data_IF_916285965270
#
_entry.id   IF_916285965270
#
_cell.length_a   1.000
_cell.length_b   1.000
_cell.length_c   1.000
_cell.angle_alpha   90.00
_cell.angle_beta   90.00
_cell.angle_gamma   90.00
#
_symmetry.space_group_name_H-M   'P 1'
#
loop_
_entity.id
_entity.type
_entity.pdbx_description
1 polymer ?
#
# COMPACT_ATOMS: atom_id res chain seq x y z
N UNK A 1 25.54 -21.21 22.60
CA UNK A 1 24.27 -22.39 22.64
C UNK A 1 23.55 -21.63 21.43
N UNK A 2 23.09 -23.17 20.30
CA UNK A 2 22.21 -22.48 19.28
C UNK A 2 21.01 -23.15 20.06
N UNK A 3 20.51 -21.87 20.55
CA UNK A 3 18.85 -22.01 20.40
C UNK A 3 18.07 -23.01 19.48
N UNK A 4 17.18 -23.60 19.77
CA UNK A 4 16.23 -24.56 19.20
C UNK A 4 15.36 -23.35 18.69
N UNK A 5 15.44 -23.00 17.19
CA UNK A 5 15.00 -22.13 16.42
C UNK A 5 13.94 -23.71 15.46
N UNK A 6 12.75 -23.87 16.53
CA UNK A 6 11.89 -24.33 16.27
C UNK A 6 11.08 -23.66 15.07
N UNK A 7 10.84 -23.82 14.16
CA UNK A 7 9.70 -23.16 13.22
C UNK A 7 8.39 -22.61 14.16
N UNK A 8 8.40 -21.78 14.50
CA UNK A 8 7.31 -20.86 15.26
C UNK A 8 5.89 -21.39 14.41
N UNK A 9 5.19 -22.51 14.20
CA UNK A 9 4.07 -22.33 13.34
C UNK A 9 3.25 -21.16 14.59
N UNK A 10 1.84 -20.83 13.45
CA UNK A 10 0.70 -20.28 14.24
C UNK A 10 0.09 -20.77 15.23
N UNK A 11 -0.18 -20.39 16.41
CA UNK A 11 -0.73 -21.39 17.56
C UNK A 11 -2.70 -20.77 17.30
N UNK A 12 -3.04 -21.44 17.65
CA UNK A 12 -4.83 -20.98 17.84
C UNK A 12 -5.24 -19.96 17.61
N UNK A 13 -4.49 -18.87 18.45
CA UNK A 13 -4.61 -17.65 18.90
C UNK A 13 -4.45 -17.03 17.26
N UNK A 14 -3.10 -16.97 16.45
CA UNK A 14 -3.07 -16.44 15.78
C UNK A 14 -4.11 -16.86 14.48
N UNK A 15 -4.59 -17.87 14.15
CA UNK A 15 -5.55 -18.22 13.57
C UNK A 15 -7.16 -17.57 14.12
N UNK A 16 -7.76 -17.28 15.29
CA UNK A 16 -8.33 -16.87 15.65
C UNK A 16 -8.03 -15.25 15.44
N UNK A 17 -7.07 -14.43 15.31
CA UNK A 17 -6.98 -13.38 15.07
C UNK A 17 -7.29 -13.16 13.70
N UNK A 18 -6.25 -13.72 12.37
CA UNK A 18 -6.83 -14.20 11.21
C UNK A 18 -7.79 -13.61 10.44
N UNK A 19 -8.37 -14.92 11.55
CA UNK A 19 -9.98 -15.04 10.69
C UNK A 19 -10.83 -13.82 11.50
N UNK A 20 -10.72 -13.02 12.53
CA UNK A 20 -11.38 -11.99 12.62
C UNK A 20 -10.89 -10.52 12.14
N UNK A 21 -9.89 -10.32 11.45
CA UNK A 21 -9.39 -9.93 10.70
C UNK A 21 -10.43 -9.73 9.10
N UNK A 22 -10.36 -10.77 8.69
CA UNK A 22 -11.07 -11.32 7.41
C UNK A 22 -12.67 -11.12 7.29
N UNK A 23 -12.98 -11.44 8.33
CA UNK A 23 -14.41 -11.30 9.17
C UNK A 23 -14.70 -9.87 9.30
N UNK A 24 -13.94 -9.24 10.21
CA UNK A 24 -14.40 -7.69 10.03
C UNK A 24 -14.05 -6.96 8.52
N UNK A 25 -13.28 -7.32 7.51
CA UNK A 25 -13.56 -6.98 6.40
C UNK A 25 -14.40 -7.34 5.82
N UNK A 26 -15.14 -8.42 5.93
CA UNK A 26 -16.03 -8.98 5.14
C UNK A 26 -17.43 -8.28 6.19
N UNK A 27 -17.70 -7.90 7.21
CA UNK A 27 -18.72 -7.62 8.20
C UNK A 27 -18.52 -5.61 7.77
N UNK A 28 -17.55 -5.33 7.06
CA UNK A 28 -17.59 -3.87 6.48
C UNK A 28 -18.82 -4.12 5.35
N UNK A 29 -18.11 -4.66 4.48
CA UNK A 29 -18.37 -4.65 3.16
C UNK A 29 -20.20 -5.04 3.11
N UNK A 30 -20.25 -5.98 4.04
CA UNK A 30 -21.71 -6.39 3.98
C UNK A 30 -22.65 -5.20 4.58
N UNK A 31 -22.22 -4.64 5.68
CA UNK A 31 -22.61 -3.24 6.30
C UNK A 31 -22.58 -2.32 5.42
N UNK A 32 -22.13 -2.27 4.86
CA UNK A 32 -21.83 -0.94 3.48
C UNK A 32 -22.66 -1.26 2.19
N UNK A 33 -23.23 -2.73 1.87
CA UNK A 33 -24.37 -3.46 0.97
C UNK A 33 -25.11 -3.34 1.38
N UNK A 34 -25.55 -3.67 2.57
CA UNK A 34 -27.24 -3.17 3.02
C UNK A 34 -27.36 -2.19 3.31
N UNK A 35 -26.60 -1.54 3.95
CA UNK A 35 -26.94 0.38 4.33
C UNK A 35 -27.73 0.22 3.93
N UNK A 36 -29.46 0.24 3.45
CA UNK A 36 -30.24 0.88 2.90
C UNK A 36 -30.34 2.24 2.23
N UNK A 37 -30.23 2.39 0.45
CA UNK A 37 -30.03 3.25 0.16
C UNK A 37 -29.25 3.97 -0.43
N UNK A 38 -27.82 3.78 -0.41
CA UNK A 38 -26.36 3.86 -0.77
C UNK A 38 -25.93 3.55 -1.61
N UNK A 39 -26.07 2.38 -2.47
CA UNK A 39 -24.84 1.61 -3.63
C UNK A 39 -26.19 1.96 -5.15
N UNK A 40 -27.01 2.77 -5.25
CA UNK A 40 -28.03 2.74 -6.55
C UNK A 40 -27.79 3.43 -7.77
N UNK A 41 -26.52 3.95 -7.47
CA UNK A 41 -25.58 4.61 -9.08
C UNK A 41 -24.22 4.18 -8.93
N UNK A 42 -23.83 4.57 -10.03
CA UNK A 42 -22.32 4.02 -10.30
C UNK A 42 -21.37 5.73 -9.78
N UNK A 43 -21.93 6.53 -9.33
CA UNK A 43 -21.26 7.70 -8.60
C UNK A 43 -20.97 7.31 -6.63
N UNK A 44 -22.68 6.36 -6.72
CA UNK A 44 -21.82 5.72 -5.26
C UNK A 44 -21.29 5.06 -5.06
N UNK A 45 -21.53 3.93 -6.00
CA UNK A 45 -20.34 2.73 -6.00
C UNK A 45 -19.16 2.78 -5.76
N UNK A 46 -18.61 3.78 -7.01
CA UNK A 46 -17.10 4.17 -7.66
C UNK A 46 -16.67 5.42 -7.05
N UNK A 47 -17.22 6.10 -6.80
CA UNK A 47 -16.94 7.23 -6.03
C UNK A 47 -17.50 7.76 -4.82
N UNK A 48 -18.16 7.19 -4.11
CA UNK A 48 -18.44 6.89 -2.64
C UNK A 48 -19.72 8.37 -2.40
N UNK A 49 -20.49 9.27 -4.00
CA UNK A 49 -21.21 9.99 -3.84
C UNK A 49 -20.39 11.19 -3.22
N UNK A 50 -18.96 11.13 -3.79
CA UNK A 50 -18.17 12.52 -3.43
C UNK A 50 -18.22 13.10 -2.18
N UNK A 51 -18.90 12.56 -1.09
CA UNK A 51 -18.82 13.07 0.03
C UNK A 51 -17.92 12.56 1.46
N UNK A 52 -16.75 12.32 1.39
CA UNK A 52 -16.04 10.97 2.18
C UNK A 52 -14.75 12.22 2.66
N UNK A 53 -14.48 11.99 4.00
CA UNK A 53 -14.04 13.05 4.49
C UNK A 53 -12.42 12.74 4.34
N UNK A 54 -11.38 13.89 4.40
CA UNK A 54 -10.21 13.89 3.80
C UNK A 54 -9.09 12.56 4.58
N UNK A 55 -9.20 12.66 6.03
CA UNK A 55 -8.78 11.85 6.58
C UNK A 55 -8.75 10.27 6.49
N UNK A 56 -9.90 9.59 6.50
CA UNK A 56 -10.12 8.16 5.96
C UNK A 56 -9.63 7.87 4.68
N UNK A 57 -9.76 9.14 3.55
CA UNK A 57 -8.95 8.56 2.28
C UNK A 57 -7.50 8.85 2.22
N UNK A 58 -7.14 9.83 3.03
CA UNK A 58 -5.28 9.91 3.19
C UNK A 58 -5.30 8.64 3.66
N UNK A 59 -5.99 7.96 4.86
CA UNK A 59 -5.14 6.60 5.38
C UNK A 59 -5.55 5.67 4.00
N UNK A 60 -6.30 5.45 3.56
CA UNK A 60 -6.36 4.30 2.42
C UNK A 60 -5.44 5.01 1.11
N UNK A 61 -5.52 5.85 0.82
CA UNK A 61 -4.14 5.97 0.27
C UNK A 61 -3.01 5.34 0.64
N UNK A 62 -2.75 5.76 1.77
CA UNK A 62 -1.47 5.64 2.35
C UNK A 62 -1.36 3.72 2.32
N UNK A 63 -2.53 3.29 3.09
CA UNK A 63 -2.41 1.67 2.88
C UNK A 63 -2.42 0.98 1.27
N UNK A 64 -2.70 1.69 0.39
CA UNK A 64 -3.03 1.43 -1.16
C UNK A 64 -1.38 1.14 -1.39
N UNK A 65 -0.98 1.70 -1.08
CA UNK A 65 0.75 1.65 -1.66
C UNK A 65 1.25 0.97 -0.46
N UNK A 66 1.00 0.72 0.66
CA UNK A 66 1.60 0.28 1.66
C UNK A 66 1.12 -1.93 1.38
N UNK A 67 2.08 -1.97 0.53
CA UNK A 67 1.39 -3.16 0.08
C UNK A 67 2.29 -4.77 1.30
N UNK A 68 1.95 -5.54 1.14
CA UNK A 68 3.10 -6.92 1.68
C UNK A 68 4.23 -7.04 1.44
N UNK A 69 4.79 -6.69 -0.13
CA UNK A 69 5.90 -6.19 -0.72
C UNK A 69 6.99 -4.91 -0.25
N UNK A 70 6.29 -4.10 -0.04
CA UNK A 70 7.16 -3.32 0.82
C UNK A 70 7.27 -3.37 2.53
N UNK A 71 6.07 -3.84 3.01
CA UNK A 71 6.31 -4.25 4.00
C UNK A 71 7.48 -5.19 4.99
N UNK A 72 7.60 -6.53 3.53
CA UNK A 72 8.62 -7.15 3.91
C UNK A 72 10.24 -6.87 3.31
N UNK A 73 9.90 -6.61 2.44
CA UNK A 73 10.96 -5.40 0.99
C UNK A 73 11.96 -4.69 2.02
N UNK A 74 10.91 -3.59 2.80
CA UNK A 74 12.19 -2.67 2.79
C UNK A 74 12.97 -3.15 4.32
N UNK A 75 12.47 -3.67 4.85
CA UNK A 75 12.88 -4.20 6.55
C UNK A 75 14.90 -5.08 6.00
N UNK A 76 13.91 -5.87 4.85
CA UNK A 76 15.06 -6.72 4.36
C UNK A 76 16.20 -5.99 3.65
N UNK A 77 16.00 -4.73 2.45
CA UNK A 77 17.23 -4.18 1.94
C UNK A 77 18.03 -3.18 3.24
N UNK A 78 17.26 -2.48 3.98
CA UNK A 78 17.98 -1.77 5.52
C UNK A 78 18.60 -2.60 5.81
N UNK A 79 18.30 -4.37 5.86
CA UNK A 79 19.20 -5.38 7.05
C UNK A 79 20.43 -5.53 5.99
N UNK A 80 20.24 -6.09 4.27
CA UNK A 80 21.14 -6.23 3.81
C UNK A 80 21.78 -5.50 3.77
N UNK A 81 21.69 -4.01 3.03
CA UNK A 81 22.35 -3.48 2.33
C UNK A 81 22.31 -2.03 3.01
N UNK A 82 21.86 -2.13 4.65
CA UNK A 82 22.03 -0.63 5.08
C UNK A 82 21.01 0.90 4.93
N UNK A 83 21.37 1.53 5.85
CA UNK A 83 20.60 2.48 6.40
C UNK A 83 20.19 3.43 5.20
N UNK A 84 20.75 3.55 3.95
CA UNK A 84 20.59 4.62 2.96
C UNK A 84 19.28 4.64 2.16
N UNK A 85 18.29 3.63 2.46
CA UNK A 85 17.11 3.97 1.79
C UNK A 85 16.09 4.51 2.60
N UNK A 86 17.12 4.94 3.85
CA UNK A 86 15.87 6.11 4.49
C UNK A 86 15.57 7.64 3.67
N UNK A 87 16.58 7.70 2.40
CA UNK A 87 16.37 9.19 2.10
C UNK A 87 15.10 8.90 1.09
N UNK A 88 14.63 7.68 0.71
CA UNK A 88 13.46 7.70 0.09
C UNK A 88 12.40 8.34 0.36
N UNK A 89 12.41 9.14 1.93
CA UNK A 89 11.51 9.21 2.46
C UNK A 89 11.13 10.80 2.04
N UNK A 90 12.53 11.53 1.40
CA UNK A 90 12.41 12.58 1.33
C UNK A 90 11.86 12.92 -0.52
N UNK A 91 11.93 11.89 -1.12
CA UNK A 91 11.51 11.59 -2.59
C UNK A 91 10.06 11.56 -2.60
N UNK A 92 9.75 10.82 -1.67
CA UNK A 92 8.19 10.57 -1.27
C UNK A 92 7.34 12.02 -0.97
N UNK A 93 7.75 12.33 0.01
CA UNK A 93 7.41 13.65 0.30
C UNK A 93 7.09 14.76 -0.22
N UNK A 94 8.26 14.84 -1.36
CA UNK A 94 8.44 15.98 -2.58
C UNK A 94 7.58 15.52 -3.49
N UNK A 95 7.28 14.35 -4.24
CA UNK A 95 6.48 13.80 -4.69
C UNK A 95 5.28 14.04 -4.30
N UNK A 96 4.58 13.85 -3.03
CA UNK A 96 2.83 14.32 -2.64
C UNK A 96 3.27 15.92 -2.90
N UNK A 97 3.84 16.88 -2.93
CA UNK A 97 3.76 18.02 -2.73
C UNK A 97 3.44 18.63 -3.79
N UNK A 98 4.38 17.83 -5.21
CA UNK A 98 4.44 18.30 -6.48
C UNK A 98 2.80 18.01 -6.90
N UNK A 99 2.54 16.57 -6.53
CA UNK A 99 1.00 15.98 -6.99
C UNK A 99 0.35 16.89 -6.79
N UNK A 100 0.46 17.32 -5.17
CA UNK A 100 -0.82 18.47 -4.88
C UNK A 100 -1.17 19.72 -5.88
N UNK A 101 0.22 20.04 -6.03
CA UNK A 101 0.49 21.20 -6.89
C UNK A 101 0.11 21.04 -8.82
N UNK A 102 0.24 19.97 -9.18
CA UNK A 102 -0.32 19.51 -10.43
C UNK A 102 -1.39 18.32 -10.41
N UNK A 103 -1.34 17.59 -9.75
CA UNK A 103 -2.22 16.33 -10.22
C UNK A 103 -4.11 16.56 -9.68
N UNK A 104 -3.73 17.44 -8.81
CA UNK A 104 -5.21 17.89 -7.93
C UNK A 104 -5.76 18.34 -8.67
N UNK A 105 -4.95 20.01 -9.30
CA UNK A 105 -6.05 20.73 -9.79
C UNK A 105 -6.03 20.74 -11.07
N UNK A 106 -5.47 19.68 -11.38
CA UNK A 106 -5.41 19.01 -13.19
C UNK A 106 -7.00 18.03 -12.92
N UNK A 107 -6.75 17.16 -11.95
CA UNK A 107 -7.89 16.22 -12.19
C UNK A 107 -9.77 16.53 -11.20
N UNK A 108 -9.34 17.20 -10.55
CA UNK A 108 -10.25 17.11 -9.33
C UNK A 108 -11.30 17.74 -9.56
N UNK A 109 -11.04 19.41 -10.57
CA UNK A 109 -13.00 20.10 -10.90
C UNK A 109 -12.71 19.62 -11.86
N UNK A 110 -12.66 18.10 -12.80
CA UNK A 110 -12.64 17.67 -14.16
C UNK A 110 -13.91 16.75 -13.52
N UNK A 111 -14.24 16.24 -12.08
CA UNK A 111 -14.93 15.00 -11.52
C UNK A 111 -15.16 14.16 -12.16
N UNK A 112 -14.41 13.73 -12.89
CA UNK A 112 -14.18 12.31 -13.96
C UNK A 112 -14.26 11.49 -13.00
N UNK A 113 -14.59 9.68 -13.71
CA UNK A 113 -15.35 8.28 -12.90
C UNK A 113 -13.62 7.62 -13.12
N UNK A 114 -13.05 7.85 -14.44
CA UNK A 114 -11.92 7.20 -14.99
C UNK A 114 -11.14 8.86 -15.02
N UNK A 115 -9.41 8.04 -14.73
CA UNK A 115 -8.55 8.92 -14.86
C UNK A 115 -8.04 9.20 -16.62
N UNK A 116 -8.49 7.97 -16.87
CA UNK A 116 -8.44 7.53 -18.56
C UNK A 116 -9.68 8.70 -19.05
N UNK A 117 -10.61 8.88 -18.76
CA UNK A 117 -11.51 9.86 -19.53
C UNK A 117 -10.60 11.52 -19.78
N UNK A 118 -10.11 11.75 -18.94
CA UNK A 118 -8.66 13.01 -19.24
C UNK A 118 -8.14 12.97 -20.83
N UNK A 119 -7.79 11.40 -20.84
CA UNK A 119 -6.89 11.29 -22.19
C UNK A 119 -7.97 11.44 -23.25
N UNK A 120 -8.94 11.00 -23.21
CA UNK A 120 -10.44 11.56 -24.25
C UNK A 120 -10.18 13.16 -24.87
N UNK A 121 -10.47 13.78 -23.22
CA UNK A 121 -10.41 14.99 -23.02
C UNK A 121 -9.47 15.76 -23.98
N UNK A 122 -8.02 15.61 -23.38
CA UNK A 122 -6.73 16.00 -23.77
C UNK A 122 -6.49 15.60 -25.35
N UNK A 123 -6.49 14.70 -25.71
CA UNK A 123 -6.06 14.43 -27.01
C UNK A 123 -7.35 13.46 -27.66
N UNK A 124 -8.50 14.99 -27.56
CA UNK A 124 -9.96 14.57 -28.46
C UNK A 124 -9.93 12.86 -29.08
N UNK A 125 -9.73 11.96 -28.52
CA UNK A 125 -9.74 10.57 -29.40
C UNK A 125 -10.24 9.24 -27.68
N UNK A 126 -11.65 8.82 -28.08
CA UNK A 126 -11.67 7.45 -27.78
C UNK A 126 -10.73 6.83 -27.94
N UNK A 127 -10.53 6.70 -28.72
CA UNK A 127 -9.24 5.66 -28.79
C UNK A 127 -8.03 5.77 -27.92
N UNK A 128 -7.03 7.26 -27.81
CA UNK A 128 -6.53 6.84 -26.53
C UNK A 128 -6.91 6.40 -25.40
N UNK A 129 -7.94 7.06 -25.16
CA UNK A 129 -9.11 6.60 -23.84
C UNK A 129 -9.02 5.46 -23.52
N UNK A 130 -9.68 4.45 -24.79
CA UNK A 130 -9.81 2.72 -24.11
C UNK A 130 -8.11 2.02 -24.43
N UNK A 131 -7.16 2.55 -25.32
CA UNK A 131 -5.86 2.15 -25.18
C UNK A 131 -4.96 2.69 -23.86
N UNK A 132 -5.35 3.53 -22.98
CA UNK A 132 -5.18 3.87 -21.82
C UNK A 132 -5.84 3.24 -20.63
N UNK A 133 -7.01 2.85 -20.89
CA UNK A 133 -7.76 2.12 -20.13
C UNK A 133 -7.17 0.77 -19.59
N UNK A 134 -7.23 -0.28 -21.30
CA UNK A 134 -6.65 -1.35 -21.68
C UNK A 134 -5.12 -1.52 -20.95
N UNK A 135 -4.01 -1.00 -20.97
CA UNK A 135 -3.00 -0.90 -20.20
C UNK A 135 -3.02 -0.66 -19.00
N UNK A 136 -3.99 0.01 -17.99
CA UNK A 136 -4.09 0.35 -17.31
C UNK A 136 -4.81 -0.88 -16.22
N UNK A 137 -5.81 -1.82 -16.98
CA UNK A 137 -5.91 -2.91 -16.34
C UNK A 137 -5.19 -3.79 -16.44
N UNK A 138 -4.30 -4.07 -17.78
CA UNK A 138 -2.88 -4.82 -17.93
C UNK A 138 -2.07 -4.95 -16.70
N UNK A 139 -1.65 -3.23 -16.46
CA UNK A 139 -0.98 -3.20 -15.28
C UNK A 139 -1.33 -3.53 -14.13
N UNK A 140 -2.30 -3.41 -13.60
CA UNK A 140 -3.36 -3.75 -12.11
C UNK A 140 -2.86 -4.67 -12.30
N UNK A 141 -3.77 -5.66 -12.97
CA UNK A 141 -4.22 -7.15 -13.10
C UNK A 141 -2.48 -7.84 -13.03
N UNK A 142 -1.53 -7.23 -13.61
CA UNK A 142 -0.21 -7.81 -13.35
C UNK A 142 0.16 -7.85 -11.75
N UNK A 143 0.28 -6.12 -11.23
CA UNK A 143 0.66 -5.61 -10.17
C UNK A 143 0.05 -6.54 -9.09
N UNK A 144 -1.25 -6.63 -9.20
CA UNK A 144 -2.27 -7.59 -8.33
C UNK A 144 -1.87 -8.91 -8.16
N UNK A 145 -1.20 -9.60 -9.17
CA UNK A 145 -0.92 -11.00 -8.91
C UNK A 145 0.24 -11.27 -8.17
N UNK A 146 1.36 -10.39 -8.29
CA UNK A 146 2.58 -10.15 -7.58
C UNK A 146 2.42 -9.53 -5.97
N UNK A 147 1.41 -9.01 -6.05
CA UNK A 147 0.69 -8.51 -4.64
C UNK A 147 -0.30 -9.17 -4.11
N UNK A 148 -0.77 -10.67 -4.46
CA UNK A 148 -1.44 -11.44 -3.45
C UNK A 148 -0.05 -12.81 -3.17
N UNK A 149 0.71 -12.36 -3.99
CA UNK A 149 1.81 -13.46 -3.38
C UNK A 149 2.52 -13.66 -2.29
N UNK A 150 2.50 -12.46 -2.04
CA UNK A 150 3.75 -11.56 -0.86
C UNK A 150 3.31 -12.03 0.90
N UNK A 151 1.58 -12.13 0.70
CA UNK A 151 1.18 -12.54 2.03
C UNK A 151 0.72 -13.88 1.97
N UNK A 152 0.74 -14.40 0.71
CA UNK A 152 0.46 -15.95 0.98
C UNK A 152 2.04 -16.52 0.63
N UNK A 153 2.82 -16.10 0.81
CA UNK A 153 4.40 -16.71 0.84
C UNK A 153 4.43 -16.08 2.38
N UNK A 154 4.24 -15.55 3.56
CA UNK A 154 4.00 -14.97 4.68
C UNK A 154 3.59 -16.26 5.63
N UNK A 155 1.80 -16.60 5.03
CA UNK A 155 0.98 -17.45 5.70
C UNK A 155 1.41 -18.53 5.38
N UNK A 156 2.23 -19.29 4.29
CA UNK A 156 3.13 -20.47 4.01
C UNK A 156 4.25 -21.11 5.09
N UNK A 157 4.85 -19.56 5.22
CA UNK A 157 5.99 -20.00 5.89
C UNK A 157 5.76 -19.92 7.77
N UNK A 158 4.51 -19.05 7.74
CA UNK A 158 4.48 -18.96 9.71
C UNK A 158 3.18 -19.91 9.95
N UNK A 159 2.16 -19.91 9.01
CA UNK A 159 1.19 -20.53 9.42
C UNK A 159 1.41 -22.14 8.78
N UNK A 160 2.31 -22.28 7.59
CA UNK A 160 2.45 -24.04 7.26
C UNK A 160 1.01 -24.21 5.96
N UNK A 161 0.24 -23.04 5.55
CA UNK A 161 -1.16 -23.21 5.20
C UNK A 161 -0.43 -23.08 3.24
N UNK A 162 -0.88 -24.00 2.68
CA UNK A 162 -0.26 -23.96 0.99
C UNK A 162 -0.59 -22.91 0.11
N UNK A 163 0.36 -22.26 -0.28
CA UNK A 163 -0.02 -21.10 -1.23
C UNK A 163 -0.80 -20.75 -1.79
N UNK A 164 -1.67 -22.25 -2.56
CA UNK A 164 -2.37 -21.82 -3.38
C UNK A 164 -3.84 -21.57 -2.83
N UNK A 165 -3.65 -21.83 -1.11
CA UNK A 165 -4.77 -21.79 -0.81
C UNK A 165 -5.01 -20.34 -0.06
N UNK A 166 -3.82 -19.72 0.35
CA UNK A 166 -3.75 -18.48 1.16
C UNK A 166 -3.71 -17.83 -0.28
N UNK A 167 -3.92 -17.60 -1.52
CA UNK A 167 -4.03 -17.06 -2.58
C UNK A 167 -5.28 -16.60 -2.77
N UNK A 168 -6.25 -17.88 -2.90
CA UNK A 168 -7.71 -18.38 -3.05
C UNK A 168 -8.28 -17.47 -2.03
N UNK A 169 -7.89 -17.87 -0.80
CA UNK A 169 -9.08 -16.85 -0.04
C UNK A 169 -8.61 -15.88 0.47
N UNK A 170 -7.28 -15.20 0.40
CA UNK A 170 -7.32 -13.62 0.79
C UNK A 170 -7.93 -12.87 -0.66
N UNK A 171 -7.31 -14.05 -1.76
CA UNK A 171 -8.29 -13.37 -3.17
C UNK A 171 -9.91 -13.32 -3.02
N UNK A 172 -10.05 -14.36 -2.53
CA UNK A 172 -12.09 -14.48 -3.06
C UNK A 172 -12.54 -13.51 -2.07
N UNK A 173 -12.32 -14.17 -0.27
CA UNK A 173 -12.93 -12.93 0.29
C UNK A 173 -12.21 -10.64 0.00
N UNK A 174 -11.16 -10.83 -0.48
CA UNK A 174 -11.20 -9.47 -1.20
C UNK A 174 -11.95 -8.95 -2.03
N UNK A 175 -12.18 -9.97 -2.66
CA UNK A 175 -12.78 -9.90 -4.31
C UNK A 175 -14.32 -9.62 -3.71
N UNK A 176 -14.17 -10.09 -3.16
CA UNK A 176 -16.25 -10.40 -2.09
C UNK A 176 -16.57 -9.48 -1.19
N UNK A 177 -15.87 -8.80 -0.66
CA UNK A 177 -16.34 -7.53 0.48
C UNK A 177 -15.84 -6.42 -0.29
N UNK A 178 -15.15 -6.28 -1.75
CA UNK A 178 -14.09 -5.22 -2.92
C UNK A 178 -16.23 -4.91 -3.16
N UNK A 179 -16.58 -6.16 -4.07
CA UNK A 179 -17.41 -6.13 -5.13
C UNK A 179 -19.22 -5.87 -4.58
N UNK A 180 -19.29 -6.24 -3.11
CA UNK A 180 -20.02 -6.04 -2.07
C UNK A 180 -20.46 -4.73 -1.87
N UNK A 181 -19.21 -4.17 -1.47
CA UNK A 181 -19.08 -3.05 -0.26
C UNK A 181 -19.24 -1.61 -0.95
N UNK A 182 -18.33 -1.58 -2.58
CA UNK A 182 -17.82 -0.56 -3.28
C UNK A 182 -16.54 0.19 -2.58
N UNK A 183 -16.20 1.77 -3.33
CA UNK A 183 -14.92 2.42 -2.67
C UNK A 183 -15.61 2.57 -1.09
N UNK A 184 -16.29 3.12 -0.84
CA UNK A 184 -16.75 3.30 0.97
C UNK A 184 -16.67 2.27 1.42
N UNK A 185 -16.41 0.50 1.46
CA UNK A 185 -16.10 -0.26 2.18
C UNK A 185 -14.71 -0.16 1.53
N UNK A 186 -14.10 0.24 0.66
CA UNK A 186 -12.74 -0.35 0.49
C UNK A 186 -11.96 1.12 1.35
N UNK A 187 -12.38 1.87 1.71
CA UNK A 187 -11.93 3.36 2.35
C UNK A 187 -11.76 2.76 3.60
N UNK A 188 -13.11 2.30 4.04
CA UNK A 188 -13.05 2.22 5.34
C UNK A 188 -12.47 0.60 6.23
N UNK A 189 -12.20 -0.48 5.26
CA UNK A 189 -11.12 -1.64 5.50
C UNK A 189 -10.04 -1.16 4.99
N UNK A 190 -9.51 -0.40 4.60
CA UNK A 190 -8.00 0.10 4.20
C UNK A 190 -7.75 0.82 5.51
N UNK A 191 -8.58 1.47 5.73
CA UNK A 191 -8.09 2.84 7.13
C UNK A 191 -8.20 1.63 8.61
N UNK A 192 -8.60 0.64 8.59
CA UNK A 192 -9.32 -0.32 9.82
C UNK A 192 -7.56 -0.87 9.33
N UNK A 193 -6.90 -1.51 8.49
CA UNK A 193 -5.54 -2.37 8.11
C UNK A 193 -4.76 -1.95 8.37
N UNK A 194 -4.46 -0.44 7.86
CA UNK A 194 -3.27 0.50 8.14
C UNK A 194 -3.00 0.76 9.53
N UNK A 195 -4.18 0.97 10.08
CA UNK A 195 -4.60 1.12 11.58
C UNK A 195 -3.95 -0.31 12.16
N UNK A 196 -4.06 -1.25 12.17
CA UNK A 196 -3.36 -2.66 12.49
C UNK A 196 -1.88 -3.22 12.11
N UNK A 197 -1.47 -2.67 10.78
CA UNK A 197 -0.31 -2.64 10.14
C UNK A 197 0.54 -1.64 11.18
N UNK A 198 0.35 -0.67 11.35
CA UNK A 198 1.13 0.68 12.36
C UNK A 198 1.26 -0.06 13.22
N UNK A 199 0.13 -0.74 14.46
CA UNK A 199 0.35 -1.27 15.65
C UNK A 199 1.33 -2.53 15.74
N UNK A 200 1.43 -3.18 14.82
CA UNK A 200 2.24 -4.59 13.99
C UNK A 200 3.57 -3.88 14.08
N UNK A 201 4.00 -2.79 13.12
CA UNK A 201 5.16 -2.30 13.14
C UNK A 201 5.90 -1.62 14.12
N UNK A 202 4.42 -0.87 15.14
CA UNK A 202 5.58 -0.47 16.30
C UNK A 202 6.03 -1.70 17.13
N UNK A 203 5.01 -2.77 17.61
CA UNK A 203 5.10 -3.84 18.48
C UNK A 203 6.63 -4.91 17.75
N UNK A 204 6.70 -4.91 16.80
CA UNK A 204 7.88 -5.36 16.28
C UNK A 204 9.30 -4.55 16.94
N UNK A 205 9.15 -3.44 16.27
CA UNK A 205 10.05 -2.49 16.55
C UNK A 205 10.43 -2.29 18.52
N UNK A 206 9.74 -2.13 18.89
CA UNK A 206 9.65 -2.36 20.69
C UNK A 206 10.12 -3.71 20.85
N UNK A 207 9.38 -4.71 20.52
CA UNK A 207 10.30 -6.60 20.81
C UNK A 207 11.59 -6.38 20.57
N UNK A 208 11.57 -6.24 19.46
CA UNK A 208 12.74 -6.12 18.50
C UNK A 208 14.24 -5.38 19.47
N UNK A 209 13.99 -4.20 19.33
CA UNK A 209 14.78 -3.29 20.15
C UNK A 209 15.07 -4.29 21.80
N UNK A 210 14.03 -4.57 22.36
CA UNK A 210 14.20 -4.86 24.08
C UNK A 210 14.86 -6.71 23.44
N UNK A 211 14.65 -7.55 22.68
CA UNK A 211 15.61 -8.64 22.36
C UNK A 211 16.67 -8.37 22.11
N UNK A 212 16.82 -7.32 21.30
CA UNK A 212 18.21 -6.91 20.67
C UNK A 212 19.33 -6.17 22.37
N UNK A 213 18.44 -5.83 23.37
CA UNK A 213 19.29 -5.33 24.39
C UNK A 213 19.31 -3.63 24.85
N UNK A 214 18.25 -3.17 23.93
CA UNK A 214 17.95 -2.01 24.08
C UNK A 214 18.36 -1.25 22.51
N UNK A 215 17.93 0.08 22.87
CA UNK A 215 18.53 0.86 21.14
C UNK A 215 19.42 1.28 21.03
N UNK A 216 20.67 1.18 21.83
CA UNK A 216 22.12 1.51 22.16
C UNK A 216 22.77 0.39 21.87
N UNK A 217 22.21 -1.10 21.93
CA UNK A 217 23.03 -1.95 21.78
C UNK A 217 22.31 -2.32 20.05
N UNK A 218 21.30 -1.87 19.72
CA UNK A 218 20.91 -1.92 18.18
C UNK A 218 21.69 -1.45 17.77
N UNK A 219 21.63 -0.08 17.74
CA UNK A 219 22.74 1.34 17.23
C UNK A 219 24.14 0.68 16.98
N UNK A 220 24.74 -0.06 18.14
CA UNK A 220 25.81 -0.29 18.04
C UNK A 220 26.48 -1.21 17.12
N UNK A 221 25.43 -2.40 16.94
CA UNK A 221 25.39 -3.80 16.59
C UNK A 221 25.31 -3.23 14.85
N UNK A 222 24.63 -2.06 14.45
CA UNK A 222 24.57 -1.80 12.73
C UNK A 222 25.61 -0.42 12.48
N UNK A 223 26.50 0.46 13.75
CA UNK A 223 27.44 0.56 13.46
C UNK A 223 28.77 -0.33 13.37
N UNK A 224 28.85 -1.56 14.16
CA UNK A 224 29.93 -1.87 13.96
C UNK A 224 30.22 -3.17 12.45
N UNK A 225 28.62 -3.56 12.03
CA UNK A 225 28.39 -4.25 11.39
C UNK A 225 28.42 -3.64 9.43
N UNK A 226 28.52 -2.42 10.07
CA UNK A 226 28.55 -1.19 8.58
C UNK A 226 27.46 -1.26 8.47
N UNK A 227 26.18 -1.61 8.59
CA UNK A 227 25.20 -1.27 8.33
C UNK A 227 24.06 0.45 8.22
N UNK A 228 24.71 1.03 9.30
CA UNK A 228 25.13 2.64 9.30
C UNK A 228 25.59 3.37 8.51
N UNK A 229 24.79 3.28 7.17
CA UNK A 229 25.63 3.91 6.05
C UNK A 229 24.29 5.12 5.51
N UNK A 230 25.14 6.73 5.34
CA UNK A 230 24.16 7.38 5.26
C UNK A 230 25.15 8.43 4.20
N UNK A 231 26.45 8.25 4.11
CA UNK A 231 27.39 9.25 3.68
C UNK A 231 27.94 8.93 2.24
N UNK A 232 26.74 7.82 1.40
CA UNK A 232 26.96 7.63 -0.06
C UNK A 232 26.62 8.69 -1.19
N UNK A 233 27.15 9.94 -1.15
CA UNK A 233 27.04 11.30 -2.33
C UNK A 233 27.06 11.18 -3.41
N UNK A 234 27.84 9.92 -3.88
CA UNK A 234 28.71 9.79 -5.37
C UNK A 234 27.06 9.98 -6.78
N UNK A 235 27.69 10.36 -7.80
CA UNK A 235 26.83 10.80 -9.21
C UNK A 235 27.17 9.50 -9.75
N UNK A 236 27.91 8.42 -9.46
CA UNK A 236 28.18 7.50 -10.25
C UNK A 236 26.79 6.49 -11.07
N UNK A 237 26.09 6.38 -11.31
CA UNK A 237 24.60 5.84 -11.80
C UNK A 237 25.04 3.77 -11.65
N UNK A 238 26.30 3.47 -10.98
CA UNK A 238 26.09 1.98 -10.87
C UNK A 238 26.74 2.11 -9.56
N UNK A 239 26.01 2.69 -8.16
CA UNK A 239 26.20 2.64 -7.25
C UNK A 239 24.53 2.21 -7.23
N UNK A 240 24.23 1.46 -6.53
CA UNK A 240 22.80 1.05 -6.12
C UNK A 240 21.84 2.11 -5.99
N UNK A 241 22.74 2.57 -4.17
CA UNK A 241 21.97 3.97 -3.36
C UNK A 241 22.47 4.67 -3.16
N UNK A 242 22.63 5.80 -3.46
CA UNK A 242 23.46 7.33 -2.86
C UNK A 242 22.00 8.31 -2.93
N UNK A 243 22.36 9.34 -2.07
CA UNK A 243 21.82 10.26 -1.52
C UNK A 243 20.77 11.42 -3.11
N UNK A 244 21.39 10.88 -4.02
CA UNK A 244 20.64 11.27 -4.72
C UNK A 244 19.50 10.76 -6.02
N UNK A 245 20.27 9.38 -5.82
CA UNK A 245 18.90 8.80 -6.27
C UNK A 245 17.78 8.30 -5.87
N UNK A 246 17.80 7.76 -4.38
CA UNK A 246 16.75 7.90 -3.51
C UNK A 246 16.25 8.94 -3.16
N UNK A 247 16.46 10.35 -3.39
CA UNK A 247 15.99 11.43 -3.19
C UNK A 247 15.20 11.89 -4.26
N UNK A 248 15.82 12.09 -5.65
CA UNK A 248 15.85 12.49 -6.70
C UNK A 248 15.20 11.36 -7.43
N UNK A 249 15.97 10.76 -7.72
CA UNK A 249 15.13 9.62 -8.34
C UNK A 249 14.00 9.59 -7.92
N UNK A 250 13.29 9.00 -6.61
CA UNK A 250 12.67 8.14 -6.03
C UNK A 250 11.29 9.62 -6.33
N UNK A 251 11.43 10.89 -6.71
CA UNK A 251 11.00 11.89 -6.60
C UNK A 251 9.39 11.08 -7.90
N UNK A 252 10.27 10.86 -9.22
CA UNK A 252 10.10 10.49 -10.28
C UNK A 252 8.89 9.09 -10.48
N UNK A 253 9.74 8.54 -9.67
CA UNK A 253 9.28 7.44 -9.29
C UNK A 253 7.64 7.09 -8.63
N UNK A 254 7.95 7.77 -7.54
CA UNK A 254 6.96 7.79 -6.76
C UNK A 254 5.55 9.11 -7.11
N UNK A 255 5.98 9.63 -8.25
CA UNK A 255 5.08 10.70 -8.58
C UNK A 255 4.16 10.32 -9.99
N UNK A 256 4.64 9.28 -10.40
CA UNK A 256 3.80 8.43 -11.36
C UNK A 256 2.22 8.10 -10.80
N UNK A 257 2.48 7.22 -9.74
CA UNK A 257 1.06 6.37 -9.20
C UNK A 257 0.37 7.33 -8.73
N UNK A 258 0.71 8.77 -8.41
CA UNK A 258 0.09 9.83 -8.27
C UNK A 258 -1.21 9.77 -9.43
N UNK A 259 -1.07 9.60 -11.04
CA UNK A 259 -1.57 9.24 -11.93
C UNK A 259 -2.81 8.41 -12.18
N UNK A 260 -2.52 7.10 -10.99
CA UNK A 260 -3.07 6.07 -11.52
C UNK A 260 -5.06 6.24 -10.74
N UNK A 261 -5.42 5.30 -11.61
CA UNK A 261 -7.07 5.06 -10.97
C UNK A 261 -7.25 5.21 -9.77
N UNK A 262 -6.52 4.34 -9.20
CA UNK A 262 -6.73 3.96 -7.75
C UNK A 262 -6.30 5.05 -6.36
N UNK A 263 -5.77 6.24 -7.32
CA UNK A 263 -4.91 7.35 -6.59
C UNK A 263 -6.21 8.03 -6.62
N UNK A 264 -6.15 8.22 -7.97
CA UNK A 264 -7.16 9.76 -8.45
C UNK A 264 -8.82 9.54 -7.81
N UNK A 265 -9.19 8.57 -8.12
CA UNK A 265 -10.78 8.37 -7.74
C UNK A 265 -10.88 8.31 -6.26
N UNK A 266 -9.73 8.23 -5.01
CA UNK A 266 -9.95 8.18 -3.65
C UNK A 266 -9.77 9.98 -3.37
N UNK A 267 -9.18 10.52 -4.31
CA UNK A 267 -8.53 11.96 -4.09
C UNK A 267 -9.98 12.64 -4.54
N UNK A 268 -11.09 12.08 -5.67
CA UNK A 268 -11.89 12.50 -6.15
C UNK A 268 -13.60 12.07 -5.27
N UNK A 269 -13.52 11.20 -4.44
CA UNK A 269 -14.03 10.48 -3.63
C UNK A 269 -14.70 11.96 -2.27
N UNK A 270 -13.30 12.57 -2.44
CA UNK A 270 -13.32 13.51 -1.25
C UNK A 270 -14.67 14.85 -1.56
N UNK A 271 -15.05 15.20 -0.34
CA UNK A 271 -16.22 16.39 -0.68
C UNK A 271 -15.51 17.75 -1.02
N UNK A 272 -14.50 18.05 -0.26
CA UNK A 272 -13.53 18.94 -0.74
C UNK A 272 -11.97 18.83 -0.99
N UNK A 273 -11.12 19.70 -1.79
CA UNK A 273 -9.86 19.58 -1.26
C UNK A 273 -9.19 20.12 -0.22
#
# INVERSE_FOLDING_TARGET
MASNTGTMFFTAVDYVVLGLMLALSLAIGLYFSFAKNRQRTNEEYLLGGRRMSAFPVSLSLFATFQSAIALLGLPNESYTYGTMFVYNIIGISLSYLIARITVVPLLYPLQLTSVYEYLALRFESKLVQKFGALTGILASLSYMSIALVSPALALETTAGIPLWLSIVVIGGVGTFYTTLGGIKSVIWTDFIQAFFMFIGIVTVLIIGCIDAGGIDNVWRINKETGRIVMNETSFDPRIRHTVWNLSFGYIVFAYAPNFYQSSVQRILATKSL
#
